data_IF_898374718623
#
_entry.id   IF_898374718623
#
_cell.length_a   1.000
_cell.length_b   1.000
_cell.length_c   1.000
_cell.angle_alpha   90.00
_cell.angle_beta   90.00
_cell.angle_gamma   90.00
#
_symmetry.space_group_name_H-M   'P 1'
#
loop_
_entity.id
_entity.type
_entity.pdbx_description
1 polymer ?
#
# COMPACT_ATOMS: atom_id res chain seq x y z
N UNK A 1 -6.52 12.61 -3.71
CA UNK A 1 -7.28 11.87 -2.60
C UNK A 1 -6.49 11.11 -1.73
N UNK A 2 -6.58 10.50 -0.51
CA UNK A 2 -5.38 9.93 0.47
C UNK A 2 -5.34 9.24 0.35
N UNK A 3 -4.67 8.23 0.30
CA UNK A 3 -5.11 6.25 0.19
C UNK A 3 -4.16 6.06 1.49
N UNK A 4 -4.48 4.92 2.44
CA UNK A 4 -3.68 4.78 3.24
C UNK A 4 -4.09 3.20 2.86
N UNK A 5 -2.27 2.11 2.74
CA UNK A 5 -2.77 0.97 2.60
C UNK A 5 -2.72 0.51 4.20
N UNK A 6 -2.75 -0.74 4.80
CA UNK A 6 -2.25 -1.76 5.81
C UNK A 6 -2.60 -3.17 5.85
N UNK A 7 -0.78 -3.06 5.81
CA UNK A 7 -0.37 -4.61 5.39
C UNK A 7 0.10 -5.07 6.97
N UNK A 8 -0.41 -6.46 7.23
CA UNK A 8 0.53 -7.39 8.00
C UNK A 8 2.33 -7.20 7.90
N UNK A 9 2.78 -7.71 6.38
CA UNK A 9 3.91 -7.89 6.75
C UNK A 9 4.67 -6.54 5.47
N UNK A 10 5.42 -6.56 5.60
CA UNK A 10 6.03 -6.29 4.13
C UNK A 10 6.34 -6.59 2.99
N UNK A 11 5.10 -6.44 1.66
CA UNK A 11 4.75 -7.22 0.75
C UNK A 11 3.56 -7.45 0.85
N UNK A 12 2.41 -7.37 1.74
CA UNK A 12 1.39 -7.56 1.44
C UNK A 12 0.13 -7.13 0.56
N UNK A 13 0.84 -5.98 0.53
CA UNK A 13 -0.10 -5.01 -0.56
C UNK A 13 0.79 -5.48 -2.05
N UNK A 14 2.02 -5.50 -2.06
CA UNK A 14 1.99 -5.58 -3.45
C UNK A 14 1.40 -7.46 -4.21
N UNK A 15 1.49 -8.11 -3.11
CA UNK A 15 0.64 -9.39 -3.36
C UNK A 15 -0.68 -9.16 -3.83
N UNK A 16 -1.44 -8.54 -2.52
CA UNK A 16 -2.40 -7.86 -2.39
C UNK A 16 -3.40 -7.39 -3.89
N UNK A 17 -3.17 -5.60 -3.12
CA UNK A 17 -3.31 -4.46 -3.88
C UNK A 17 -2.79 -3.53 -4.37
N UNK A 18 -1.87 -3.99 -5.02
CA UNK A 18 -0.57 -3.33 -5.64
C UNK A 18 -0.85 -2.93 -7.35
N UNK A 19 -1.67 -3.23 -7.87
CA UNK A 19 -2.67 -3.21 -9.18
C UNK A 19 -3.18 -1.30 -8.81
N UNK A 20 -3.74 -1.72 -8.03
CA UNK A 20 -4.99 -0.76 -7.11
C UNK A 20 -3.88 0.62 -6.38
N UNK A 21 -2.93 0.47 -5.80
CA UNK A 21 -2.58 1.58 -5.43
C UNK A 21 -1.71 2.35 -6.54
N UNK A 22 -0.79 1.49 -7.90
CA UNK A 22 -0.56 2.18 -8.82
C UNK A 22 -1.82 3.07 -9.79
N UNK A 23 -2.47 2.71 -9.53
CA UNK A 23 -3.53 2.97 -10.55
C UNK A 23 -4.00 4.53 -9.72
N UNK A 24 -4.01 4.32 -8.31
CA UNK A 24 -3.84 5.54 -7.81
C UNK A 24 -3.21 6.91 -7.93
N UNK A 25 -1.67 5.97 -7.79
CA UNK A 25 -0.24 6.84 -7.89
C UNK A 25 -0.81 7.41 -9.05
N UNK A 26 -1.16 6.68 -10.56
CA UNK A 26 -1.22 7.20 -11.67
C UNK A 26 -2.42 8.45 -11.81
N UNK A 27 -3.12 8.60 -11.28
CA UNK A 27 -4.45 9.21 -10.92
C UNK A 27 -4.09 10.23 -10.05
N UNK A 28 -2.69 10.38 -9.78
CA UNK A 28 -2.20 11.74 -8.85
C UNK A 28 -2.66 11.57 -7.68
N UNK A 29 -2.59 10.26 -6.55
CA UNK A 29 -3.11 10.24 -5.57
C UNK A 29 -1.84 10.38 -4.49
N UNK A 30 -2.42 10.76 -3.39
CA UNK A 30 -1.04 10.50 -2.28
C UNK A 30 -1.31 9.44 -1.90
N UNK A 31 -0.24 8.26 -1.93
CA UNK A 31 -0.10 6.94 -0.78
C UNK A 31 0.33 6.71 0.11
N UNK A 32 -0.08 6.03 1.21
CA UNK A 32 0.36 6.08 2.32
C UNK A 32 0.63 4.49 2.83
N UNK A 33 1.66 4.14 3.05
CA UNK A 33 1.95 2.99 3.52
C UNK A 33 1.86 2.25 5.13
N UNK A 34 0.98 1.87 6.07
CA UNK A 34 1.50 1.19 7.34
C UNK A 34 1.56 -0.32 7.39
N UNK A 35 2.89 -0.95 7.56
CA UNK A 35 3.36 -1.96 7.98
C UNK A 35 3.35 -2.31 9.41
N UNK A 36 2.11 -3.41 9.70
CA UNK A 36 1.91 -3.04 11.55
C UNK A 36 2.47 -4.37 12.11
N UNK A 37 3.44 -5.21 11.35
CA UNK A 37 4.37 -6.11 11.81
C UNK A 37 5.93 -5.99 11.69
N UNK A 38 6.99 -6.18 12.23
CA UNK A 38 8.53 -5.83 11.48
C UNK A 38 8.73 -7.69 11.57
N UNK A 39 9.88 -8.21 10.58
CA UNK A 39 10.41 -9.54 10.50
C UNK A 39 11.41 -9.28 11.82
N UNK A 40 12.07 -10.78 12.34
CA UNK A 40 12.62 -10.72 13.88
C UNK A 40 14.06 -10.24 13.32
#
# INVERSE_FOLDING_TARGET
MRILTISAHPDDETLGCGGTLLKHQASGDSVYWLIVTQTY
#
